data_IF_007408482747
#
_entry.id   IF_007408482747
#
_cell.length_a   1.000
_cell.length_b   1.000
_cell.length_c   1.000
_cell.angle_alpha   90.00
_cell.angle_beta   90.00
_cell.angle_gamma   90.00
#
_symmetry.space_group_name_H-M   'P 1'
#
loop_
_entity.id
_entity.type
_entity.pdbx_description
1 polymer ?
#
# COMPACT_ATOMS: atom_id res chain seq x y z
N UNK A 1 22.39 -10.83 -12.27
CA UNK A 1 21.25 -11.61 -12.54
C UNK A 1 19.81 -11.70 -11.94
N UNK A 2 19.09 -11.71 -12.10
CA UNK A 2 17.86 -11.11 -11.58
C UNK A 2 17.82 -12.43 -10.23
N UNK A 3 17.16 -12.16 -8.87
CA UNK A 3 16.81 -13.21 -7.88
C UNK A 3 16.16 -13.55 -8.60
N UNK A 4 16.38 -15.79 -7.69
CA UNK A 4 15.45 -16.55 -8.20
C UNK A 4 13.97 -16.43 -7.27
N UNK A 5 13.06 -17.27 -8.52
CA UNK A 5 12.09 -17.06 -7.94
C UNK A 5 11.74 -17.43 -6.52
N UNK A 6 11.00 -17.78 -5.56
CA UNK A 6 11.19 -18.47 -4.14
C UNK A 6 10.79 -19.68 -4.83
N UNK A 7 10.37 -20.87 -4.37
CA UNK A 7 10.50 -22.00 -4.78
C UNK A 7 10.39 -23.22 -3.82
N UNK A 8 10.92 -23.12 -2.56
CA UNK A 8 10.62 -23.73 -1.61
C UNK A 8 10.16 -23.21 -0.03
N UNK A 9 9.32 -23.91 0.50
CA UNK A 9 8.98 -23.15 1.79
C UNK A 9 8.81 -24.54 3.29
N UNK A 10 9.34 -24.00 4.35
CA UNK A 10 9.65 -24.60 5.54
C UNK A 10 8.13 -24.73 5.92
N UNK A 11 7.61 -26.05 6.92
CA UNK A 11 6.39 -25.63 7.35
C UNK A 11 5.91 -24.46 8.51
N UNK A 12 6.98 -24.23 9.07
CA UNK A 12 6.95 -22.44 10.05
C UNK A 12 7.02 -21.69 9.45
N UNK A 13 7.45 -21.24 7.69
CA UNK A 13 7.07 -20.53 7.09
C UNK A 13 5.40 -20.32 6.64
N UNK A 14 5.04 -21.73 6.17
CA UNK A 14 3.48 -21.82 6.29
C UNK A 14 2.82 -21.43 7.68
N UNK A 15 2.90 -22.17 8.45
CA UNK A 15 2.36 -21.41 9.20
C UNK A 15 2.41 -20.20 9.37
N UNK A 16 3.64 -19.16 9.37
CA UNK A 16 3.54 -17.50 9.57
C UNK A 16 2.65 -17.17 8.84
N UNK A 17 2.70 -17.40 7.17
CA UNK A 17 1.75 -17.23 6.08
C UNK A 17 0.50 -17.43 6.56
N UNK A 18 0.23 -18.38 7.10
CA UNK A 18 -2.20 -18.59 7.49
C UNK A 18 -2.24 -17.77 8.47
N UNK A 19 -0.70 -17.18 9.25
CA UNK A 19 -1.24 -16.69 10.84
C UNK A 19 -1.28 -14.94 10.29
N UNK A 20 -0.40 -14.54 9.68
CA UNK A 20 -0.41 -12.86 9.13
C UNK A 20 -1.50 -12.69 8.38
N UNK A 21 -2.28 -13.74 7.27
CA UNK A 21 -3.54 -13.89 6.79
C UNK A 21 -4.38 -13.77 7.65
N UNK A 22 -4.91 -14.63 8.48
CA UNK A 22 -5.81 -14.61 9.22
C UNK A 22 -5.43 -13.67 10.21
N UNK A 23 -4.75 -12.84 10.96
CA UNK A 23 -4.97 -11.59 11.82
C UNK A 23 -5.37 -10.93 10.91
N UNK A 24 -5.10 -10.61 9.75
CA UNK A 24 -5.45 -9.26 8.86
C UNK A 24 -6.69 -9.22 8.45
N UNK A 25 -6.79 -10.71 8.07
CA UNK A 25 -8.73 -10.25 7.33
C UNK A 25 -9.68 -10.71 8.81
N UNK A 26 -9.32 -11.33 10.14
CA UNK A 26 -9.78 -11.22 10.88
C UNK A 26 -10.39 -9.53 11.40
N UNK A 27 -8.61 -8.71 11.78
CA UNK A 27 -8.78 -7.68 11.44
C UNK A 27 -9.46 -6.69 10.69
N UNK A 28 -9.67 -6.93 9.36
CA UNK A 28 -10.41 -6.19 8.52
C UNK A 28 -11.59 -6.34 8.53
N UNK A 29 -12.33 -7.22 8.65
CA UNK A 29 -13.99 -7.75 8.81
C UNK A 29 -14.19 -7.46 10.01
N UNK A 30 -13.37 -7.47 11.44
CA UNK A 30 -14.33 -7.14 12.49
C UNK A 30 -14.27 -5.56 12.41
N UNK A 31 -13.06 -4.74 12.13
CA UNK A 31 -12.98 -3.36 11.56
C UNK A 31 -14.34 -2.92 10.91
N UNK A 32 -14.91 -3.62 9.59
CA UNK A 32 -15.58 -3.22 8.82
C UNK A 32 -17.15 -3.27 9.82
N UNK A 33 -17.30 -4.06 10.11
CA UNK A 33 -18.65 -4.47 11.32
C UNK A 33 -18.58 -3.22 12.18
N UNK A 34 -17.51 -3.30 12.91
CA UNK A 34 -17.40 -2.23 14.57
C UNK A 34 -17.01 -0.89 14.25
N UNK A 35 -16.26 -0.04 12.99
CA UNK A 35 -15.33 0.81 12.73
C UNK A 35 -16.55 1.18 11.37
N UNK A 36 -16.55 0.93 10.36
CA UNK A 36 -17.14 1.30 8.93
C UNK A 36 -18.35 1.43 8.77
N UNK A 37 -19.00 0.20 9.48
CA UNK A 37 -20.78 0.65 9.00
C UNK A 37 -20.99 1.49 10.47
N UNK A 38 -20.96 1.37 11.45
CA UNK A 38 -21.41 2.80 12.24
C UNK A 38 -20.87 4.01 11.90
N UNK A 39 -20.02 4.30 11.09
CA UNK A 39 -19.63 5.82 10.53
C UNK A 39 -20.34 5.73 9.42
N UNK A 40 -21.14 4.67 8.55
CA UNK A 40 -21.92 5.52 7.36
C UNK A 40 -22.95 6.36 7.80
N UNK A 41 -23.88 6.53 8.40
CA UNK A 41 -24.82 7.04 9.08
C UNK A 41 -23.98 8.83 8.67
N UNK A 42 -22.77 9.11 9.16
CA UNK A 42 -22.01 10.09 8.91
C UNK A 42 -21.65 10.53 7.44
N UNK A 43 -21.47 9.77 6.53
CA UNK A 43 -21.48 9.60 4.98
C UNK A 43 -22.86 10.33 4.47
N UNK A 44 -23.77 10.21 5.10
CA UNK A 44 -25.26 10.90 4.83
C UNK A 44 -24.87 12.67 4.81
N UNK A 45 -24.41 12.58 6.15
CA UNK A 45 -24.98 14.37 6.49
C UNK A 45 -23.60 15.15 6.24
N UNK A 46 -22.36 14.51 6.53
CA UNK A 46 -20.65 15.18 6.17
C UNK A 46 -20.11 14.08 5.55
N UNK A 47 -20.16 13.79 4.32
CA UNK A 47 -19.72 13.49 3.28
C UNK A 47 -17.86 13.63 3.64
N UNK A 48 -17.63 14.65 4.03
CA UNK A 48 -15.98 15.45 3.40
C UNK A 48 -15.61 14.77 5.33
N UNK A 49 -16.14 14.75 6.01
CA UNK A 49 -16.23 14.66 7.28
C UNK A 49 -15.64 12.86 7.34
N UNK A 50 -16.95 12.13 7.05
CA UNK A 50 -17.23 10.89 6.57
C UNK A 50 -15.73 10.67 5.91
N UNK A 51 -15.14 11.01 5.01
CA UNK A 51 -13.77 10.46 4.50
C UNK A 51 -13.07 10.80 5.05
N UNK A 52 -12.51 12.10 5.74
CA UNK A 52 -11.17 12.27 6.71
C UNK A 52 -11.03 11.40 7.82
N UNK A 53 -12.33 10.54 8.40
CA UNK A 53 -12.34 9.75 9.54
C UNK A 53 -11.71 8.49 8.81
N UNK A 54 -12.32 8.03 7.26
CA UNK A 54 -12.18 6.84 7.35
C UNK A 54 -10.67 6.81 6.71
N UNK A 55 -10.20 7.21 5.94
CA UNK A 55 -8.90 7.58 5.33
C UNK A 55 -8.17 7.53 6.61
N UNK A 56 -8.08 8.51 7.78
CA UNK A 56 -7.42 8.07 8.68
C UNK A 56 -7.44 6.84 9.20
N UNK A 57 -8.63 6.53 9.62
CA UNK A 57 -8.62 4.76 10.11
C UNK A 57 -7.82 4.21 9.38
N UNK A 58 -8.44 3.81 8.24
CA UNK A 58 -7.48 2.99 7.18
C UNK A 58 -6.52 3.27 7.15
N UNK A 59 -5.57 4.31 6.70
CA UNK A 59 -4.08 4.79 6.58
C UNK A 59 -3.59 3.91 7.96
N UNK A 60 -4.21 4.22 9.24
CA UNK A 60 -3.67 3.89 10.33
C UNK A 60 -3.53 2.25 10.48
N UNK A 61 -4.66 1.71 9.43
CA UNK A 61 -5.02 0.89 9.67
C UNK A 61 -3.86 -0.47 9.08
N UNK A 62 -3.40 0.07 8.15
CA UNK A 62 -2.15 0.03 7.16
C UNK A 62 -0.98 -0.44 7.49
N UNK A 63 -0.97 0.22 8.95
CA UNK A 63 0.09 0.25 9.45
C UNK A 63 0.37 -1.70 10.31
N UNK A 64 -0.76 -1.66 10.60
CA UNK A 64 -0.53 -3.16 10.70
C UNK A 64 -0.16 -4.76 10.04
N UNK A 65 -0.44 -4.67 8.97
CA UNK A 65 -0.15 -5.76 7.59
C UNK A 65 1.26 -4.74 7.28
N UNK A 66 1.42 -3.72 7.14
CA UNK A 66 3.05 -3.48 7.32
C UNK A 66 3.64 -4.05 7.92
N UNK A 67 3.69 -3.61 9.54
CA UNK A 67 4.88 -3.98 10.90
C UNK A 67 4.41 -5.46 10.65
N UNK A 68 3.60 -6.07 10.32
CA UNK A 68 3.52 -8.41 10.47
C UNK A 68 4.55 -8.13 9.31
N UNK A 69 4.78 -7.83 8.21
CA UNK A 69 5.68 -8.08 7.09
C UNK A 69 6.88 -8.07 7.20
N UNK A 70 7.31 -6.99 8.17
CA UNK A 70 8.55 -6.70 8.33
C UNK A 70 8.96 -7.97 10.00
N UNK A 71 8.01 -7.46 10.76
CA UNK A 71 8.40 -8.72 12.10
C UNK A 71 8.23 -9.87 12.20
N UNK A 72 7.13 -10.80 11.29
CA UNK A 72 6.71 -12.40 10.77
C UNK A 72 7.85 -12.90 10.23
N UNK A 73 7.90 -11.84 8.93
CA UNK A 73 8.71 -12.72 8.00
C UNK A 73 10.55 -11.92 7.97
N UNK A 74 10.42 -11.33 8.52
CA UNK A 74 11.84 -10.30 8.84
C UNK A 74 12.18 -9.60 7.03
N UNK A 75 11.11 -9.30 6.79
CA UNK A 75 11.22 -8.40 5.50
C UNK A 75 12.46 -6.14 5.50
N UNK A 76 12.72 -6.45 5.02
CA UNK A 76 14.15 -5.11 5.29
C UNK A 76 13.73 -4.55 4.12
N UNK A 77 12.98 -3.49 4.83
CA UNK A 77 12.68 -2.27 3.79
C UNK A 77 13.96 -1.13 3.81
N UNK A 78 14.27 -0.81 2.66
CA UNK A 78 15.29 0.16 2.04
C UNK A 78 15.12 1.16 1.64
N UNK A 79 14.80 2.47 1.58
CA UNK A 79 14.44 4.00 0.81
C UNK A 79 15.49 4.58 0.89
N UNK A 80 15.48 5.14 -0.64
CA UNK A 80 16.81 5.95 -0.98
C UNK A 80 15.90 7.06 -1.73
N UNK A 81 16.45 8.02 -2.18
CA UNK A 81 16.08 9.38 -2.63
C UNK A 81 15.50 10.84 -2.19
N UNK A 82 14.61 11.36 -2.94
CA UNK A 82 13.57 12.16 -2.84
C UNK A 82 12.52 12.29 -1.76
N UNK A 83 12.18 12.99 -0.84
CA UNK A 83 10.87 13.24 -0.24
C UNK A 83 9.84 13.15 -0.75
N UNK A 84 8.51 12.64 -0.36
CA UNK A 84 6.75 13.24 -0.70
C UNK A 84 6.92 13.57 0.13
N UNK A 85 5.71 14.59 -0.69
CA UNK A 85 4.82 15.47 0.21
C UNK A 85 3.68 15.09 0.19
N UNK A 86 3.15 14.86 1.34
CA UNK A 86 1.37 14.20 1.57
C UNK A 86 0.43 15.21 1.29
N UNK A 87 0.77 16.62 0.79
CA UNK A 87 0.22 17.81 0.85
C UNK A 87 0.10 17.96 -0.19
N UNK A 88 0.24 17.90 -1.88
CA UNK A 88 0.20 18.43 -2.68
C UNK A 88 0.01 17.07 -3.51
N UNK A 89 -1.03 17.42 -4.73
CA UNK A 89 -1.41 16.11 -5.55
C UNK A 89 -0.22 15.84 -6.55
N UNK A 90 -0.09 14.68 -6.75
CA UNK A 90 0.96 13.65 -7.00
C UNK A 90 0.70 12.60 -7.44
N UNK A 91 1.19 12.41 -8.71
CA UNK A 91 1.18 10.90 -9.45
C UNK A 91 2.50 10.05 -8.83
N UNK A 92 2.28 8.89 -8.72
CA UNK A 92 3.52 8.01 -8.33
C UNK A 92 3.62 6.86 -9.70
N UNK A 93 4.40 6.89 -10.13
CA UNK A 93 4.55 5.65 -11.30
C UNK A 93 5.99 4.86 -10.55
N UNK A 94 5.74 3.59 -10.57
CA UNK A 94 6.57 2.70 -10.21
C UNK A 94 6.64 1.36 -10.80
N UNK A 95 7.85 0.92 -11.21
CA UNK A 95 7.63 -0.58 -11.67
C UNK A 95 6.90 -1.33 -11.09
N UNK A 96 6.27 -2.62 -11.51
CA UNK A 96 5.09 -3.66 -10.72
C UNK A 96 5.93 -5.08 -11.40
N UNK A 97 6.75 -5.73 -10.00
CA UNK A 97 7.38 -6.89 -10.28
C UNK A 97 6.72 -8.09 -10.00
N UNK A 98 5.80 -7.84 -8.42
CA UNK A 98 4.86 -8.72 -7.98
C UNK A 98 3.94 -8.61 -7.77
N UNK A 99 2.61 -9.15 -7.62
CA UNK A 99 1.70 -8.41 -7.13
C UNK A 99 1.54 -8.08 -5.46
N UNK A 100 2.74 -8.10 -4.89
CA UNK A 100 2.53 -7.89 -3.52
C UNK A 100 3.25 -6.64 -3.40
N UNK A 101 3.76 -5.71 -4.75
CA UNK A 101 4.28 -4.82 -4.47
C UNK A 101 3.60 -3.46 -3.68
N UNK A 102 2.46 -3.19 -3.52
CA UNK A 102 1.45 -2.84 -3.29
C UNK A 102 1.92 -2.64 -1.42
N UNK A 103 2.32 -3.96 -0.70
CA UNK A 103 2.25 -4.25 0.50
C UNK A 103 3.74 -4.04 0.98
N UNK A 104 4.26 -3.88 0.44
CA UNK A 104 5.76 -3.74 0.78
C UNK A 104 5.89 -2.04 0.60
N UNK A 105 5.04 -1.23 -0.35
CA UNK A 105 5.11 -0.52 -0.47
C UNK A 105 4.60 0.83 0.41
N UNK A 106 3.58 0.23 0.96
CA UNK A 106 3.12 0.98 2.22
C UNK A 106 4.20 0.78 4.13
N UNK A 107 5.03 0.04 3.49
CA UNK A 107 6.02 0.10 4.52
C UNK A 107 7.22 1.55 4.39
N UNK A 108 7.04 1.43 3.00
CA UNK A 108 8.07 2.37 2.35
C UNK A 108 7.57 3.72 2.81
N UNK A 109 6.56 3.89 2.70
CA UNK A 109 5.47 5.11 2.69
C UNK A 109 5.52 5.95 4.61
N UNK A 110 5.27 4.88 5.15
CA UNK A 110 5.56 4.87 6.71
C UNK A 110 7.18 5.39 6.90
N UNK A 111 8.16 5.19 6.17
CA UNK A 111 9.54 5.60 6.39
C UNK A 111 9.84 7.43 5.91
N UNK A 112 8.94 7.42 5.08
CA UNK A 112 8.88 8.65 3.91
C UNK A 112 8.28 9.40 4.85
N UNK A 113 7.03 9.28 5.15
CA UNK A 113 6.21 10.37 5.69
C UNK A 113 4.90 9.33 5.91
N UNK A 114 4.71 9.02 7.38
CA UNK A 114 3.15 8.51 7.78
C UNK A 114 2.11 8.85 7.30
N UNK A 115 1.92 10.20 7.14
CA UNK A 115 0.41 10.66 6.34
C UNK A 115 0.35 10.00 5.26
N UNK A 116 1.19 9.56 4.53
CA UNK A 116 0.91 9.08 2.81
C UNK A 116 0.02 7.82 3.16
N UNK A 117 0.18 6.79 4.46
CA UNK A 117 -0.91 5.89 4.14
C UNK A 117 -2.40 6.58 4.16
N UNK A 118 -2.45 7.61 4.48
CA UNK A 118 -4.15 8.24 4.78
C UNK A 118 -4.22 8.90 3.82
N UNK A 119 -3.43 9.22 3.04
CA UNK A 119 -3.91 10.18 1.29
C UNK A 119 -3.52 9.42 0.22
N UNK A 120 -2.60 8.32 0.15
CA UNK A 120 -2.60 7.23 -1.17
C UNK A 120 -3.84 6.40 -1.51
N UNK A 121 -3.91 6.71 -2.84
CA UNK A 121 -4.80 5.72 -3.63
C UNK A 121 -4.25 4.68 -4.81
N UNK A 122 -4.21 3.52 -4.71
CA UNK A 122 -3.66 2.75 -5.96
C UNK A 122 -4.78 2.44 -6.69
N UNK A 123 -4.75 2.94 -8.50
CA UNK A 123 -5.49 2.74 -9.06
C UNK A 123 -5.51 1.40 -10.00
N UNK A 124 -6.51 0.77 -10.00
CA UNK A 124 -6.38 -0.63 -10.97
C UNK A 124 -6.34 -0.33 -11.95
N UNK A 125 -5.86 -1.27 -13.15
CA UNK A 125 -4.83 -1.54 -14.30
C UNK A 125 -6.52 -0.95 -15.33
N UNK A 126 -7.52 -1.38 -15.08
CA UNK A 126 -9.71 -1.07 -15.72
C UNK A 126 -9.34 0.22 -15.42
N UNK A 127 -8.74 0.96 -14.52
CA UNK A 127 -9.41 2.36 -13.72
C UNK A 127 -8.84 3.46 -14.82
N UNK A 128 -7.70 2.93 -14.91
CA UNK A 128 -6.60 3.49 -15.45
C UNK A 128 -7.40 4.29 -16.80
N UNK A 129 -7.67 4.10 -17.44
CA UNK A 129 -8.34 4.47 -18.96
C UNK A 129 -9.07 5.43 -18.50
N UNK A 130 -9.51 5.79 -17.37
CA UNK A 130 -10.53 6.68 -17.06
C UNK A 130 -10.25 8.01 -16.45
N UNK A 131 -8.60 8.04 -16.41
CA UNK A 131 -8.02 9.23 -16.14
C UNK A 131 -7.22 10.18 -17.10
N UNK A 132 -7.64 10.33 -18.02
CA UNK A 132 -6.84 11.43 -19.26
C UNK A 132 -7.26 12.51 -18.53
N UNK A 133 -6.49 13.35 -18.62
CA UNK A 133 -6.12 14.76 -18.00
C UNK A 133 -5.77 14.96 -15.86
N UNK A 134 -5.45 13.54 -15.52
CA UNK A 134 -4.66 13.23 -14.60
C UNK A 134 -3.80 14.50 -14.27
N UNK A 135 -2.75 14.27 -15.30
CA UNK A 135 -1.16 15.17 -15.49
C UNK A 135 -1.52 16.66 -15.39
N UNK A 136 -2.85 16.87 -15.90
CA UNK A 136 -3.19 18.23 -15.22
C UNK A 136 -3.18 19.09 -13.91
N UNK A 137 -3.65 17.86 -12.93
CA UNK A 137 -4.03 18.20 -11.56
C UNK A 137 -3.34 17.50 -10.87
N UNK A 138 -1.63 17.36 -10.92
CA UNK A 138 -0.99 16.82 -10.10
C UNK A 138 0.14 17.96 -10.27
N UNK A 139 0.89 18.17 -8.87
CA UNK A 139 2.04 19.12 -9.14
C UNK A 139 3.20 18.34 -9.36
N UNK A 140 3.58 17.01 -9.06
CA UNK A 140 4.58 16.30 -9.29
C UNK A 140 4.62 15.14 -9.44
N UNK A 141 5.33 14.29 -10.79
CA UNK A 141 5.46 12.54 -10.72
C UNK A 141 6.47 12.33 -9.96
N UNK A 142 6.57 11.07 -8.91
CA UNK A 142 7.47 10.74 -8.01
C UNK A 142 7.43 9.54 -8.94
N UNK A 143 8.88 9.26 -9.69
CA UNK A 143 9.21 8.29 -10.27
C UNK A 143 10.12 7.12 -9.71
N UNK A 144 8.84 5.61 -9.05
CA UNK A 144 10.02 4.97 -8.00
C UNK A 144 10.27 3.66 -8.84
N UNK A 145 11.45 3.38 -8.59
CA UNK A 145 11.94 1.76 -8.63
C UNK A 145 12.07 1.19 -7.41
N UNK A 146 11.28 0.08 -7.81
CA UNK A 146 11.60 -1.30 -6.67
C UNK A 146 12.65 -2.46 -7.45
N UNK A 147 12.93 -2.87 -6.14
CA UNK A 147 14.44 -3.62 -6.46
C UNK A 147 14.08 -4.51 -5.26
N UNK A 148 14.27 -5.78 -5.84
CA UNK A 148 14.34 -7.30 -4.55
C UNK A 148 15.61 -7.86 -4.60
N UNK A 149 16.21 -7.46 -3.47
CA UNK A 149 17.18 -8.44 -3.35
C UNK A 149 17.73 -9.86 -3.23
N UNK A 150 16.59 -10.13 -2.67
CA UNK A 150 17.07 -11.93 -2.31
C UNK A 150 16.46 -12.73 -3.24
N UNK A 151 14.69 -12.16 -3.40
CA UNK A 151 14.09 -13.07 -4.01
C UNK A 151 12.70 -12.43 -4.15
N UNK A 152 11.89 -12.95 -5.13
CA UNK A 152 10.84 -12.63 -6.40
C UNK A 152 9.80 -13.18 -5.47
N UNK A 153 8.60 -12.72 -5.19
CA UNK A 153 7.41 -13.44 -5.27
C UNK A 153 6.09 -12.99 -5.74
N UNK A 154 5.76 -13.44 -6.44
CA UNK A 154 4.81 -13.29 -7.65
C UNK A 154 3.40 -13.30 -7.56
N UNK A 155 3.05 -14.38 -6.43
CA UNK A 155 1.80 -14.44 -6.55
C UNK A 155 1.31 -14.35 -4.63
N UNK A 156 0.40 -13.50 -4.43
CA UNK A 156 0.20 -13.37 -2.91
C UNK A 156 -0.47 -15.12 -2.20
N UNK A 157 -0.84 -16.15 -3.15
CA UNK A 157 -0.95 -17.30 -2.64
C UNK A 157 0.51 -17.77 -2.01
N UNK A 158 1.97 -17.21 -3.01
CA UNK A 158 2.94 -17.59 -2.57
C UNK A 158 2.94 -16.89 -0.97
N UNK A 159 2.87 -15.72 -0.71
CA UNK A 159 2.77 -15.24 0.55
C UNK A 159 1.88 -15.76 1.42
N UNK A 160 0.78 -16.00 1.90
CA UNK A 160 -0.23 -16.34 2.23
C UNK A 160 -0.30 -18.74 2.75
N UNK A 161 -0.08 -19.42 1.35
CA UNK A 161 0.02 -20.30 1.91
C UNK A 161 1.64 -20.92 2.24
N UNK A 162 2.61 -20.27 1.64
CA UNK A 162 4.19 -20.71 1.84
C UNK A 162 4.72 -20.24 1.99
N UNK A 163 4.23 -19.41 2.95
CA UNK A 163 4.53 -18.06 3.98
C UNK A 163 6.35 -17.19 3.17
N UNK A 164 6.31 -17.11 2.01
CA UNK A 164 7.47 -16.71 1.33
C UNK A 164 7.12 -15.27 1.19
N UNK A 165 8.30 -14.02 1.62
CA UNK A 165 8.41 -12.99 1.59
C UNK A 165 9.95 -12.58 1.33
N UNK A 166 10.12 -11.28 0.21
CA UNK A 166 11.70 -11.10 0.16
C UNK A 166 11.68 -10.76 1.71
N UNK A 167 12.86 -10.33 1.93
CA UNK A 167 13.80 -10.10 3.15
C UNK A 167 14.49 -8.87 2.77
N UNK A 168 14.67 -8.46 1.60
CA UNK A 168 15.28 -7.41 0.93
C UNK A 168 14.91 -6.49 -0.11
N UNK A 169 13.81 -5.32 0.17
CA UNK A 169 13.34 -4.50 -0.64
C UNK A 169 13.93 -3.16 -0.74
N UNK A 170 14.44 -3.13 -1.70
CA UNK A 170 15.11 -1.63 -2.16
C UNK A 170 14.50 -0.74 -2.75
N UNK A 171 13.89 0.68 -2.35
CA UNK A 171 13.35 1.44 -3.31
C UNK A 171 13.95 2.44 -3.04
N UNK A 172 13.74 3.02 -4.88
CA UNK A 172 14.28 5.07 -5.01
C UNK A 172 13.73 5.05 -5.98
N UNK A 173 13.46 6.59 -4.96
CA UNK A 173 12.81 7.68 -5.17
C UNK A 173 13.43 8.80 -5.56
N UNK A 174 12.45 9.52 -6.92
CA UNK A 174 12.75 10.14 -7.75
C UNK A 174 11.72 11.25 -8.12
N UNK A 175 12.34 13.02 -7.40
CA UNK A 175 10.94 13.34 -7.58
C UNK A 175 10.80 13.96 -9.18
N UNK A 176 10.00 14.59 -9.71
CA UNK A 176 9.92 14.72 -11.50
C UNK A 176 8.96 16.18 -11.14
N UNK A 177 9.67 17.51 -11.22
CA UNK A 177 8.37 18.54 -11.43
C UNK A 177 7.62 18.62 -12.78
N UNK A 178 5.77 18.55 -12.80
CA UNK A 178 5.05 18.67 -13.60
C UNK A 178 5.73 19.53 -14.78
N UNK A 179 5.88 20.67 -14.63
CA UNK A 179 6.55 21.57 -15.49
C UNK A 179 7.81 21.15 -16.12
N UNK A 180 8.13 20.00 -15.89
CA UNK A 180 9.33 19.65 -16.89
C UNK A 180 9.40 18.30 -17.93
N UNK A 181 7.70 17.85 -17.34
CA UNK A 181 6.92 17.26 -18.63
C UNK A 181 6.95 17.66 -20.21
N UNK A 182 7.47 17.19 -21.14
CA UNK A 182 6.64 17.13 -22.33
C UNK A 182 5.23 17.38 -22.91
N UNK A 183 4.76 18.82 -23.11
CA UNK A 183 3.12 19.22 -23.40
C UNK A 183 2.73 18.31 -24.50
N UNK A 184 3.34 18.11 -25.95
CA UNK A 184 3.11 16.99 -27.02
C UNK A 184 2.88 15.36 -26.58
N UNK A 185 2.02 14.85 -26.62
CA UNK A 185 1.87 13.22 -26.74
C UNK A 185 2.85 12.37 -26.84
N UNK A 186 3.78 13.15 -28.12
CA UNK A 186 4.35 11.65 -29.20
C UNK A 186 5.90 12.08 -27.84
N UNK A 187 6.01 13.41 -27.87
CA UNK A 187 6.92 13.73 -26.77
C UNK A 187 7.54 13.29 -25.19
N UNK A 188 6.30 13.00 -24.85
CA UNK A 188 5.60 12.24 -23.38
C UNK A 188 5.65 10.58 -23.52
N UNK A 189 5.38 10.56 -24.42
CA UNK A 189 5.10 8.90 -24.80
C UNK A 189 7.22 8.92 -25.13
N UNK A 190 7.35 9.14 -25.87
CA UNK A 190 9.19 8.84 -25.80
C UNK A 190 9.49 9.45 -24.60
N UNK A 191 9.55 10.46 -23.98
CA UNK A 191 10.25 10.78 -22.42
C UNK A 191 9.73 9.23 -21.54
N UNK A 192 8.70 8.68 -21.44
CA UNK A 192 8.22 7.48 -20.53
C UNK A 192 8.69 6.34 -21.28
N UNK A 193 8.76 6.18 -22.36
CA UNK A 193 9.59 5.05 -22.94
C UNK A 193 11.09 4.94 -22.28
N UNK A 194 11.39 6.30 -22.44
CA UNK A 194 13.03 6.68 -22.03
C UNK A 194 13.15 6.41 -20.28
N UNK A 195 12.05 6.86 -19.39
CA UNK A 195 12.17 6.49 -18.24
C UNK A 195 12.37 5.16 -17.77
N UNK A 196 11.49 4.21 -18.88
CA UNK A 196 11.46 3.08 -18.24
C UNK A 196 13.20 2.24 -18.26
N UNK A 197 13.16 2.50 -20.03
CA UNK A 197 14.68 2.25 -20.24
C UNK A 197 15.80 2.56 -19.06
N UNK A 198 15.87 3.40 -18.58
CA UNK A 198 16.66 3.97 -17.66
C UNK A 198 16.28 3.20 -16.43
N UNK A 199 14.56 3.02 -16.11
CA UNK A 199 14.61 1.60 -14.54
C UNK A 199 15.06 0.70 -14.97
N UNK A 200 15.30 -0.20 -16.12
CA UNK A 200 15.92 -1.54 -16.79
C UNK A 200 17.27 -1.32 -16.25
N UNK A 201 18.21 -0.55 -17.02
CA UNK A 201 19.03 -0.29 -16.39
C UNK A 201 19.45 0.12 -15.30
N UNK A 202 18.86 0.51 -14.06
CA UNK A 202 19.21 1.01 -12.64
C UNK A 202 19.02 -0.50 -12.11
N UNK A 203 17.92 -1.26 -12.34
CA UNK A 203 17.54 -2.80 -12.18
C UNK A 203 18.50 -3.48 -12.16
N UNK A 204 19.05 -3.49 -13.59
CA UNK A 204 20.17 -4.64 -14.00
C UNK A 204 21.21 -4.23 -13.21
N UNK A 205 21.89 -3.06 -12.97
CA UNK A 205 23.11 -2.70 -12.37
C UNK A 205 22.69 -3.20 -11.16
N UNK A 206 21.42 -2.80 -10.22
CA UNK A 206 21.18 -3.41 -8.82
C UNK A 206 21.42 -4.88 -8.85
N UNK A 207 20.82 -5.47 -9.39
CA UNK A 207 21.02 -6.94 -9.51
C UNK A 207 22.12 -7.68 -9.93
N UNK A 208 23.35 -6.43 -10.32
CA UNK A 208 24.94 -7.33 -10.56
C UNK A 208 25.63 -6.35 -9.19
N UNK A 209 25.21 -5.15 -8.92
CA UNK A 209 25.61 -5.04 -7.64
C UNK A 209 25.35 -5.21 -5.97
N UNK A 210 24.29 -5.94 -6.29
CA UNK A 210 23.56 -6.55 -4.95
C UNK A 210 22.82 -5.04 -3.85
N UNK A 211 22.70 -4.28 -4.14
CA UNK A 211 21.82 -3.07 -3.95
C UNK A 211 22.31 -1.76 -4.69
N UNK A 212 21.40 -0.56 -4.16
CA UNK A 212 21.45 0.64 -5.42
C UNK A 212 22.48 1.54 -4.83
N UNK A 213 23.85 0.67 -3.95
CA UNK A 213 24.96 1.42 -3.64
C UNK A 213 26.38 0.94 -4.12
N UNK A 214 26.90 1.76 -4.42
CA UNK A 214 28.01 2.18 -5.65
C UNK A 214 27.90 2.00 -7.12
N UNK A 215 26.68 3.16 -7.66
CA UNK A 215 27.29 3.98 -8.81
C UNK A 215 27.56 5.61 -8.54
N UNK A 216 28.23 5.43 -8.67
CA UNK A 216 28.91 6.89 -9.20
C UNK A 216 28.56 8.11 -8.03
N UNK A 217 28.73 8.07 -6.99
CA UNK A 217 28.68 9.43 -5.93
C UNK A 217 27.05 10.09 -5.78
N UNK A 218 26.40 8.95 -5.83
CA UNK A 218 24.78 9.36 -5.65
C UNK A 218 24.21 8.94 -4.51
N UNK A 219 25.13 8.00 -4.07
CA UNK A 219 24.70 7.46 -2.49
C UNK A 219 24.82 8.64 -1.15
N UNK A 220 25.59 9.49 -1.57
CA UNK A 220 25.93 10.63 -0.48
C UNK A 220 24.94 12.11 -0.71
N UNK A 221 24.34 11.73 -2.10
CA UNK A 221 23.46 12.52 -2.72
C UNK A 221 21.97 12.85 -1.95
N UNK A 222 21.36 11.29 -2.09
CA UNK A 222 20.43 10.85 -1.42
C UNK A 222 19.75 10.63 -0.12
N UNK A 223 18.59 11.15 0.37
CA UNK A 223 18.09 10.91 1.78
C UNK A 223 18.12 9.64 2.02
N UNK A 224 17.98 8.73 3.02
CA UNK A 224 17.97 7.69 3.56
C UNK A 224 17.30 7.24 4.65
N UNK A 225 15.85 7.04 4.53
CA UNK A 225 14.92 6.86 5.07
C UNK A 225 14.97 5.75 5.59
N UNK A 226 15.10 5.74 7.15
CA UNK A 226 15.43 4.78 8.28
C UNK A 226 14.00 5.10 9.31
N UNK A 227 13.50 4.16 10.15
CA UNK A 227 12.90 4.05 10.68
C UNK A 227 13.42 4.64 12.03
N UNK A 228 13.15 5.93 12.27
CA UNK A 228 13.44 6.57 13.86
C UNK A 228 12.71 6.06 14.77
N UNK A 229 13.67 5.88 16.18
CA UNK A 229 12.80 5.68 17.36
C UNK A 229 11.84 6.02 17.79
N UNK A 230 11.15 7.11 17.08
CA UNK A 230 9.49 7.83 17.45
C UNK A 230 8.57 7.13 16.52
N UNK A 231 9.37 6.81 15.20
CA UNK A 231 8.32 5.91 14.73
C UNK A 231 8.41 4.84 14.86
N UNK A 232 9.31 4.02 14.99
CA UNK A 232 9.38 2.64 15.45
C UNK A 232 8.04 2.16 16.80
N UNK A 233 8.42 3.50 17.84
CA UNK A 233 7.67 3.56 19.01
C UNK A 233 6.22 4.10 18.90
N UNK A 234 5.37 4.51 17.83
CA UNK A 234 4.28 5.13 17.12
C UNK A 234 3.75 3.79 16.35
N UNK A 235 4.93 3.60 15.68
CA UNK A 235 3.96 1.71 14.79
C UNK A 235 3.37 0.97 15.93
N UNK A 236 4.74 0.28 17.15
CA UNK A 236 4.24 -0.67 18.09
C UNK A 236 3.16 -0.23 18.54
N UNK A 237 2.70 0.93 19.06
CA UNK A 237 1.67 1.49 19.51
C UNK A 237 0.26 1.37 18.58
N UNK A 238 0.40 1.64 17.00
CA UNK A 238 -0.63 1.72 16.67
C UNK A 238 -1.13 0.17 16.28
N UNK A 239 -0.08 -0.70 15.86
CA UNK A 239 -0.58 -1.97 16.09
C UNK A 239 -0.94 -2.84 17.15
N UNK A 240 -0.22 -2.21 18.87
CA UNK A 240 -0.99 -3.10 19.65
C UNK A 240 -2.21 -2.25 19.66
N UNK A 241 -2.60 -0.77 19.75
CA UNK A 241 -4.16 -0.55 19.06
C UNK A 241 -5.03 -1.34 18.58
N UNK A 242 -4.48 -2.03 17.12
CA UNK A 242 -5.36 -2.76 16.50
C UNK A 242 -5.89 -4.12 16.97
N UNK A 243 -4.85 -4.93 17.30
CA UNK A 243 -5.10 -5.93 18.24
C UNK A 243 -5.50 -6.31 19.09
N UNK A 244 -5.60 -5.08 19.72
CA UNK A 244 -6.28 -4.74 21.11
C UNK A 244 -7.68 -4.84 20.61
N UNK A 245 -7.80 -3.86 19.76
CA UNK A 245 -9.69 -3.67 19.38
C UNK A 245 -9.81 -5.02 19.12
N UNK A 246 -8.79 -5.31 17.66
CA UNK A 246 -9.45 -6.96 17.20
C UNK A 246 -10.28 -7.94 17.68
N UNK A 247 -9.04 -8.38 19.15
CA UNK A 247 -9.20 -9.06 19.97
C UNK A 247 -10.48 -8.45 21.04
N UNK A 248 -10.74 -7.42 21.39
CA UNK A 248 -11.82 -7.08 21.83
C UNK A 248 -13.15 -7.65 20.86
N UNK A 249 -13.23 -7.05 19.67
CA UNK A 249 -14.61 -7.50 18.80
C UNK A 249 -14.99 -8.40 18.37
N UNK A 250 -13.72 -9.35 18.21
CA UNK A 250 -13.94 -10.81 18.14
C UNK A 250 -15.07 -11.49 19.38
N UNK A 251 -13.73 -10.93 20.72
CA UNK A 251 -14.41 -11.28 21.60
C UNK A 251 -16.27 -11.02 21.52
N UNK A 252 -16.49 -9.48 21.31
CA UNK A 252 -18.02 -9.24 21.45
C UNK A 252 -18.96 -10.20 20.39
N UNK A 253 -18.47 -10.25 19.18
CA UNK A 253 -18.79 -11.14 18.06
C UNK A 253 -19.10 -12.60 18.41
N UNK A 254 -18.20 -13.21 18.95
CA UNK A 254 -18.36 -14.77 19.35
C UNK A 254 -19.47 -14.46 21.07
N UNK A 255 -19.35 -13.47 22.05
CA UNK A 255 -20.24 -13.66 22.42
C UNK A 255 -21.31 -13.42 22.67
N UNK A 256 -21.85 -12.24 21.40
CA UNK A 256 -23.15 -11.72 21.67
C UNK A 256 -24.02 -12.29 20.90
N UNK A 257 -25.00 -12.35 20.89
CA UNK A 257 -25.79 -12.90 20.07
C UNK A 257 -26.27 -12.38 19.12
N UNK A 258 -26.45 -13.30 17.73
CA UNK A 258 -27.22 -12.43 16.53
C UNK A 258 -25.70 -11.65 15.49
N UNK A 259 -24.47 -11.59 16.53
CA UNK A 259 -23.66 -10.87 15.56
C UNK A 259 -23.11 -11.51 13.86
N UNK A 260 -23.41 -13.17 14.06
CA UNK A 260 -23.34 -13.56 12.60
C UNK A 260 -24.99 -13.36 11.90
N UNK A 261 -25.52 -13.28 12.23
CA UNK A 261 -27.09 -12.35 11.48
C UNK A 261 -26.72 -11.18 11.19
N UNK A 262 -25.86 -10.21 11.96
CA UNK A 262 -25.81 -8.94 11.52
C UNK A 262 -24.38 -8.83 9.82
N UNK A 263 -23.71 -9.76 10.75
CA UNK A 263 -22.25 -9.33 9.47
C UNK A 263 -23.34 -10.18 8.42
N UNK A 264 -23.93 -11.13 8.22
CA UNK A 264 -24.59 -11.60 6.98
C UNK A 264 -25.49 -10.01 6.54
N UNK A 265 -26.33 -9.76 7.37
CA UNK A 265 -26.92 -8.54 6.62
C UNK A 265 -26.27 -7.29 5.70
N UNK A 266 -25.50 -7.22 6.91
CA UNK A 266 -23.68 -6.14 6.51
C UNK A 266 -23.26 -6.85 4.89
N UNK A 267 -23.04 -7.88 4.94
CA UNK A 267 -22.70 -8.28 3.57
C UNK A 267 -23.53 -8.64 2.21
N UNK A 268 -24.90 -8.88 2.66
CA UNK A 268 -25.69 -8.99 1.72
C UNK A 268 -25.90 -7.44 0.76
N UNK A 269 -26.03 -6.02 2.07
CA UNK A 269 -25.98 -5.02 1.60
C UNK A 269 -25.04 -4.57 1.13
N UNK A 270 -23.75 -4.72 0.98
CA UNK A 270 -22.51 -4.09 1.12
C UNK A 270 -22.51 -5.08 -0.89
N UNK A 271 -22.70 -6.42 -1.36
CA UNK A 271 -23.04 -6.76 -2.30
C UNK A 271 -24.06 -6.47 -3.55
N UNK A 272 -25.30 -5.91 -2.64
CA UNK A 272 -26.55 -5.20 -3.08
C UNK A 272 -26.08 -3.91 -3.63
N UNK A 273 -25.19 -2.85 -2.53
CA UNK A 273 -24.66 -1.81 -3.34
C UNK A 273 -23.40 -1.55 -4.49
N UNK A 274 -22.94 -3.15 -4.43
CA UNK A 274 -21.53 -3.37 -5.52
C UNK A 274 -22.88 -3.78 -6.29
N UNK A 275 -24.05 -4.00 -7.17
CA UNK A 275 -24.62 -4.66 -8.02
C UNK A 275 -25.39 -3.34 -8.26
N UNK A 276 -26.27 -2.39 -7.44
CA UNK A 276 -26.90 -1.48 -7.78
C UNK A 276 -26.03 -0.05 -8.22
N UNK A 277 -24.73 0.12 -7.44
CA UNK A 277 -23.85 1.15 -7.60
C UNK A 277 -22.76 0.87 -8.24
N UNK A 278 -22.35 -0.11 -8.66
CA UNK A 278 -20.94 -0.27 -9.25
C UNK A 278 -19.91 0.00 -7.66
N UNK A 279 -20.48 -0.02 -6.61
CA UNK A 279 -19.83 0.31 -5.74
C UNK A 279 -20.37 1.35 -4.29
N UNK A 280 -19.40 1.17 -3.43
CA UNK A 280 -19.63 2.12 -2.45
C UNK A 280 -19.74 3.36 -2.04
N UNK A 281 -18.24 3.66 -3.49
CA UNK A 281 -18.08 5.42 -3.91
C UNK A 281 -19.31 5.69 -4.48
N UNK A 282 -19.28 5.18 -5.44
CA UNK A 282 -20.29 5.88 -6.39
C UNK A 282 -21.85 5.63 -5.84
N UNK A 283 -22.12 4.74 -5.01
CA UNK A 283 -23.40 5.12 -4.13
C UNK A 283 -22.80 6.67 -3.23
N UNK A 284 -22.19 6.32 -2.40
CA UNK A 284 -21.78 8.09 -1.86
C UNK A 284 -21.77 9.14 -2.94
N UNK A 285 -20.98 9.10 -4.46
CA UNK A 285 -20.94 10.20 -4.87
C UNK A 285 -22.68 11.05 -5.74
N UNK A 286 -23.28 9.65 -5.74
CA UNK A 286 -24.68 10.05 -5.99
C UNK A 286 -25.47 10.52 -5.26
N UNK A 287 -25.11 10.29 -4.09
CA UNK A 287 -26.09 10.98 -2.75
C UNK A 287 -25.61 12.43 -2.96
N UNK A 288 -24.54 12.35 -2.47
CA UNK A 288 -23.46 13.76 -2.31
C UNK A 288 -24.05 14.52 -3.85
N UNK A 289 -24.49 14.45 -4.66
CA UNK A 289 -25.37 15.16 -5.92
C UNK A 289 -26.29 15.66 -5.52
N UNK A 290 -27.26 15.01 -4.73
CA UNK A 290 -28.59 16.05 -4.29
C UNK A 290 -28.54 16.81 -3.65
#
# INVERSE_FOLDING_TARGET
MEPPLAVSSTQFQRFKGLCFTSIILISSFLGTIYVLIPLTPLAFFNPKLFRRIVDFLIGYWLVLPSSLVEWMFGARIQVLGDSIDPNRPSLIIMNHRTCLDWLFFWCALWRVEPKLLTTEKIVLKGEVKYLPGAEKCVDYIYDITVGYGDQIVQAETDLVLKGMCPKDVHYLIQQIPNSSLPQEDEQLEKWLMDKWAIKEQLLHNFYKERGFRRQNGWSSQFNHFQLTPKLKLLQIIIVSIWLMATSFWLYLFITLNNQIWFALIVLMSIIAIQICCNGFEMFLAIISLR
#
